data_IF_041832676422
#
_entry.id   IF_041832676422
#
_cell.length_a   1.000
_cell.length_b   1.000
_cell.length_c   1.000
_cell.angle_alpha   90.00
_cell.angle_beta   90.00
_cell.angle_gamma   90.00
#
_symmetry.space_group_name_H-M   'P 1'
#
loop_
_entity.id
_entity.type
_entity.pdbx_description
1 polymer ?
#
# COMPACT_ATOMS: atom_id res chain seq x y z
N UNK A 1 11.58 9.16 -9.28
CA UNK A 1 11.53 8.65 -8.05
C UNK A 1 12.88 7.84 -7.77
N UNK A 2 13.68 7.76 -6.38
CA UNK A 2 14.60 7.24 -6.76
C UNK A 2 14.28 5.79 -6.31
N UNK A 3 14.29 4.85 -7.29
CA UNK A 3 13.72 3.02 -6.92
C UNK A 3 14.60 2.52 -5.92
N UNK A 4 16.50 3.09 -5.74
CA UNK A 4 16.73 1.79 -5.11
C UNK A 4 16.69 2.36 -3.52
N UNK A 5 15.49 3.47 -3.08
CA UNK A 5 15.03 3.36 -1.77
C UNK A 5 14.39 2.90 -1.38
N UNK A 6 13.37 1.82 -2.41
CA UNK A 6 12.26 0.79 -2.27
C UNK A 6 12.56 -0.73 -1.48
N UNK A 7 12.18 -1.17 -0.99
CA UNK A 7 11.69 -3.02 -1.03
C UNK A 7 11.16 -3.68 -2.51
N UNK A 8 11.99 -4.36 -2.90
CA UNK A 8 11.44 -5.19 -3.28
C UNK A 8 9.64 -5.41 -3.99
N UNK A 9 9.11 -5.46 -2.72
CA UNK A 9 7.85 -5.59 -2.63
C UNK A 9 6.91 -4.31 -2.78
N UNK A 10 7.63 -3.44 -2.10
CA UNK A 10 7.22 -1.72 -2.48
C UNK A 10 7.22 -1.61 -4.06
N UNK A 11 8.47 -1.62 -4.91
CA UNK A 11 8.18 -1.53 -6.27
C UNK A 11 7.28 -2.29 -7.05
N UNK A 12 7.16 -3.96 -6.65
CA UNK A 12 6.37 -4.89 -7.13
C UNK A 12 4.60 -4.19 -7.12
N UNK A 13 4.62 -3.98 -5.59
CA UNK A 13 3.05 -2.88 -5.57
C UNK A 13 2.97 -1.67 -6.29
N UNK A 14 4.12 -1.12 -6.68
CA UNK A 14 4.29 0.21 -7.40
C UNK A 14 3.49 -0.28 -9.10
N UNK A 15 4.91 -1.27 -9.70
CA UNK A 15 4.15 -1.90 -10.95
C UNK A 15 3.13 -2.20 -11.09
N UNK A 16 2.30 -3.05 -9.88
CA UNK A 16 1.29 -3.32 -9.95
C UNK A 16 0.50 -2.20 -10.20
N UNK A 17 0.43 -1.10 -9.38
CA UNK A 17 -0.55 0.22 -9.57
C UNK A 17 -0.26 0.47 -10.99
N UNK A 18 0.51 0.65 -11.79
CA UNK A 18 0.55 1.12 -12.78
C UNK A 18 0.15 0.46 -13.72
N UNK A 19 0.43 -0.96 -14.27
CA UNK A 19 -0.36 -1.57 -14.66
C UNK A 19 -1.76 -1.90 -14.97
N UNK A 20 -2.42 -1.72 -13.47
CA UNK A 20 -3.99 -2.02 -13.02
C UNK A 20 -4.25 -0.46 -13.68
N UNK A 21 -3.68 0.74 -13.77
CA UNK A 21 -3.70 2.00 -14.17
C UNK A 21 -4.27 2.05 -16.09
N UNK A 22 -3.14 1.49 -16.23
CA UNK A 22 -2.92 0.90 -17.54
C UNK A 22 -4.26 0.21 -18.25
N UNK A 23 -4.73 -1.18 -17.49
CA UNK A 23 -5.62 -2.09 -17.98
C UNK A 23 -6.93 -1.35 -17.84
N UNK A 24 -7.02 -0.03 -16.92
CA UNK A 24 -8.45 0.83 -16.95
C UNK A 24 -8.79 1.95 -17.52
N UNK A 25 -7.44 1.90 -18.33
CA UNK A 25 -7.24 3.11 -19.12
C UNK A 25 -6.89 4.93 -18.38
N UNK A 26 -6.76 4.40 -17.60
CA UNK A 26 -6.51 5.57 -16.13
C UNK A 26 -5.05 6.18 -16.40
N UNK A 27 -4.97 7.41 -17.18
CA UNK A 27 -3.73 8.39 -17.27
C UNK A 27 -2.86 8.09 -15.97
N UNK A 28 -3.83 8.57 -15.18
CA UNK A 28 -3.06 8.14 -14.04
C UNK A 28 -3.13 7.91 -11.93
N UNK A 29 -1.67 6.82 -12.28
CA UNK A 29 -1.59 6.68 -11.26
C UNK A 29 -1.58 7.49 -9.76
N UNK A 30 -2.83 7.06 -9.26
CA UNK A 30 -3.32 7.22 -7.86
C UNK A 30 -3.89 7.12 -6.25
N UNK A 31 -3.43 7.26 -5.20
CA UNK A 31 -3.34 6.06 -4.35
C UNK A 31 -4.40 5.29 -4.22
N UNK A 32 -5.38 4.99 -4.65
CA UNK A 32 -6.47 4.42 -4.82
C UNK A 32 -5.67 3.37 -5.56
N UNK A 33 -4.87 3.17 -6.62
CA UNK A 33 -4.54 2.23 -7.42
C UNK A 33 -3.09 1.40 -6.78
N UNK A 34 -2.58 2.38 -5.98
CA UNK A 34 -1.17 1.72 -4.71
C UNK A 34 -1.79 1.00 -3.61
N UNK A 35 -3.50 1.79 -3.12
CA UNK A 35 -3.71 0.99 -1.82
C UNK A 35 -4.39 -0.40 -2.56
N UNK A 36 -5.05 -0.48 -3.80
CA UNK A 36 -5.52 -1.44 -4.40
C UNK A 36 -4.15 -2.74 -4.35
N UNK A 37 -3.54 -2.64 -4.86
CA UNK A 37 -2.34 -3.63 -5.41
C UNK A 37 -1.32 -3.64 -4.23
N UNK A 38 -1.42 -2.97 -3.00
CA UNK A 38 -0.68 -3.54 -2.00
C UNK A 38 -1.97 -4.18 -1.20
N UNK A 39 -3.19 -4.65 -1.16
CA UNK A 39 -3.89 -4.77 -0.52
C UNK A 39 -4.05 -6.24 -1.50
N UNK A 40 -4.21 -6.45 -2.66
CA UNK A 40 -4.52 -7.85 -3.31
C UNK A 40 -3.27 -8.69 -3.83
N UNK A 41 -1.86 -8.37 -3.24
CA UNK A 41 -1.23 -9.44 -2.51
C UNK A 41 -1.45 -10.01 -1.62
N UNK A 42 -2.72 -11.02 -1.74
CA UNK A 42 -2.90 -12.05 -0.41
C UNK A 42 -1.93 -12.62 0.46
N UNK A 43 -1.18 -12.90 0.21
CA UNK A 43 0.56 -13.39 1.01
C UNK A 43 0.97 -12.36 1.28
N UNK A 44 0.77 -11.00 1.28
CA UNK A 44 1.60 -9.46 1.65
C UNK A 44 1.41 -9.12 2.87
N UNK A 45 2.04 -8.18 3.74
CA UNK A 45 2.18 -7.68 4.53
C UNK A 45 0.75 -7.31 4.98
N UNK A 46 0.53 -6.30 4.01
CA UNK A 46 -1.18 -5.13 4.07
C UNK A 46 -2.02 -6.17 4.44
N UNK A 47 -2.45 -6.85 3.77
CA UNK A 47 -4.05 -7.28 4.15
C UNK A 47 -3.91 -8.39 5.36
N UNK A 48 -3.06 -9.00 5.68
CA UNK A 48 -2.29 -9.23 6.78
C UNK A 48 -2.70 -8.69 8.29
N UNK A 49 -2.48 -7.14 8.39
CA UNK A 49 -2.24 -6.22 8.97
C UNK A 49 -3.87 -5.57 9.02
N UNK A 50 -4.14 -4.97 7.67
CA UNK A 50 -5.99 -4.78 7.57
C UNK A 50 -6.63 -6.11 8.73
N UNK A 51 -6.35 -7.02 8.16
CA UNK A 51 -7.14 -8.40 8.90
C UNK A 51 -7.32 -8.47 10.39
N UNK A 52 -5.51 -8.36 11.00
CA UNK A 52 -5.05 -7.97 12.36
C UNK A 52 -6.39 -6.61 12.83
N UNK A 53 -6.14 -5.30 12.25
CA UNK A 53 -7.16 -4.35 12.74
C UNK A 53 -8.79 -4.62 12.86
N UNK A 54 -8.96 -5.89 12.39
CA UNK A 54 -10.51 -6.25 12.50
C UNK A 54 -11.28 -5.54 11.41
N UNK A 55 -10.46 -5.38 10.06
CA UNK A 55 -11.35 -4.86 9.22
C UNK A 55 -11.64 -6.06 8.05
N UNK A 56 -12.03 -6.23 7.59
CA UNK A 56 -11.91 -6.96 6.28
C UNK A 56 -11.92 -6.91 5.15
N UNK A 57 -10.43 -6.92 4.95
CA UNK A 57 -9.62 -6.49 3.88
C UNK A 57 -9.73 -7.29 2.57
N UNK A 58 -10.78 -8.73 2.09
CA UNK A 58 -11.60 -8.47 0.89
C UNK A 58 -12.53 -7.47 0.45
N UNK A 59 -13.41 -7.34 1.44
CA UNK A 59 -14.37 -6.28 1.22
C UNK A 59 -13.61 -4.79 1.27
N UNK A 60 -12.35 -4.58 1.58
CA UNK A 60 -12.19 -3.12 1.81
C UNK A 60 -11.08 -3.30 0.20
N UNK A 61 -10.95 -4.23 -0.31
CA UNK A 61 -10.29 -4.49 -1.81
C UNK A 61 -11.28 -3.95 -2.58
N UNK A 62 -12.25 -4.59 -2.22
CA UNK A 62 -13.90 -4.43 -3.28
C UNK A 62 -13.80 -3.21 -3.66
N UNK A 63 -14.36 -2.47 -1.98
CA UNK A 63 -14.58 -0.91 -2.00
C UNK A 63 -13.61 -0.22 -2.79
N UNK A 64 -12.26 -0.51 -2.37
CA UNK A 64 -11.30 0.34 -3.44
C UNK A 64 -11.51 0.48 -5.05
N UNK A 65 -11.51 -1.09 -5.35
CA UNK A 65 -11.88 -1.21 -7.15
C UNK A 65 -12.91 -0.68 -7.65
N UNK A 66 -14.20 -0.48 -6.81
CA UNK A 66 -15.69 0.58 -6.98
C UNK A 66 -14.44 1.76 -7.39
N UNK A 67 -14.21 1.95 -6.63
CA UNK A 67 -13.24 3.78 -6.59
C UNK A 67 -12.66 3.81 -7.89
N UNK A 68 -11.80 2.97 -8.01
CA UNK A 68 -10.84 2.65 -9.49
C UNK A 68 -11.99 2.92 -10.77
N UNK A 69 -13.16 2.18 -10.66
CA UNK A 69 -13.73 1.77 -12.25
C UNK A 69 -14.63 3.14 -12.15
N UNK A 70 -14.72 4.29 -11.10
CA UNK A 70 -15.30 5.34 -11.24
C UNK A 70 -14.56 6.28 -11.94
N UNK A 71 -13.34 6.36 -11.62
CA UNK A 71 -12.65 7.28 -12.43
C UNK A 71 -12.56 7.56 -13.64
N UNK A 72 -12.00 8.62 -13.83
CA UNK A 72 -11.51 8.86 -15.82
C UNK A 72 -10.75 8.09 -16.74
N UNK A 73 -11.28 7.68 -17.45
CA UNK A 73 -10.51 6.71 -18.72
C UNK A 73 -10.62 7.39 -19.79
N UNK A 74 -9.61 7.19 -20.76
CA UNK A 74 -9.16 8.01 -21.66
C UNK A 74 -8.63 6.97 -22.98
N UNK A 75 -9.71 7.21 -23.81
CA UNK A 75 -9.09 5.84 -25.25
C UNK A 75 -8.80 6.41 -26.37
N UNK A 76 -8.11 5.74 -27.00
CA UNK A 76 -7.40 6.23 -28.54
C UNK A 76 -5.97 7.09 -28.27
N UNK A 77 -6.15 7.61 -29.55
CA UNK A 77 -4.86 8.19 -29.84
C UNK A 77 -3.60 9.41 -28.25
N UNK A 78 -4.42 8.97 -27.35
CA UNK A 78 -4.26 9.87 -26.07
C UNK A 78 -3.76 8.81 -25.11
N UNK A 79 -4.27 7.62 -25.16
CA UNK A 79 -3.88 6.46 -24.04
C UNK A 79 -2.66 6.23 -24.34
N UNK A 80 -1.58 7.14 -23.48
CA UNK A 80 -0.29 7.32 -23.12
C UNK A 80 0.12 6.46 -22.03
N UNK A 81 1.39 7.01 -21.83
CA UNK A 81 1.63 5.71 -20.65
C UNK A 81 1.09 6.67 -19.25
N UNK A 82 0.86 5.54 -18.34
CA UNK A 82 0.47 6.61 -17.46
C UNK A 82 1.53 7.00 -16.03
N UNK A 83 1.43 7.77 -15.72
CA UNK A 83 2.43 9.07 -15.11
C UNK A 83 1.31 8.62 -13.47
N UNK A 84 2.51 9.25 -12.26
CA UNK A 84 1.77 9.63 -11.02
C UNK A 84 1.40 10.93 -10.82
N UNK A 85 0.07 10.75 -10.42
CA UNK A 85 -0.56 12.26 -10.12
C UNK A 85 0.51 12.50 -9.19
N UNK A 86 0.05 13.91 -8.65
CA UNK A 86 1.05 14.65 -8.01
C UNK A 86 0.45 14.11 -6.21
N UNK A 87 -0.62 14.10 -5.84
CA UNK A 87 -0.86 13.82 -4.33
C UNK A 87 -0.11 12.06 -4.21
N UNK A 88 -0.18 11.44 -5.36
CA UNK A 88 0.53 10.10 -5.15
C UNK A 88 1.90 10.14 -4.70
N UNK A 89 2.41 11.37 -6.00
CA UNK A 89 4.21 11.71 -5.57
C UNK A 89 4.41 11.76 -4.43
N UNK A 90 3.65 12.54 -3.60
CA UNK A 90 3.61 13.22 -2.73
C UNK A 90 3.36 12.64 -1.54
N UNK A 91 2.40 11.46 -1.27
CA UNK A 91 2.36 10.38 -0.35
C UNK A 91 3.70 9.16 -0.75
N UNK A 92 3.86 9.25 -1.77
CA UNK A 92 5.51 8.28 -2.35
C UNK A 92 6.74 9.13 -1.20
N UNK A 93 6.81 10.35 -1.16
CA UNK A 93 7.77 11.57 -0.73
C UNK A 93 7.84 11.53 0.62
N UNK A 94 6.14 11.11 0.95
CA UNK A 94 5.83 11.05 2.87
C UNK A 94 6.49 9.52 3.30
N UNK A 95 6.10 8.70 2.87
CA UNK A 95 6.49 7.56 3.35
C UNK A 95 7.95 7.21 3.16
N UNK A 96 8.82 7.84 2.30
CA UNK A 96 10.46 8.10 2.44
C UNK A 96 10.87 8.96 3.81
N UNK A 97 10.08 9.83 4.19
CA UNK A 97 10.35 10.57 5.40
C UNK A 97 9.80 9.71 6.54
N UNK A 98 9.17 8.99 6.52
CA UNK A 98 8.49 8.25 7.57
C UNK A 98 9.35 6.97 7.65
N UNK A 99 9.66 6.80 7.04
CA UNK A 99 10.77 5.67 6.49
C UNK A 99 12.33 5.63 7.52
N UNK A 100 12.71 7.18 7.01
CA UNK A 100 14.01 7.59 7.84
C UNK A 100 13.71 7.73 9.17
N UNK A 101 12.37 8.59 9.50
CA UNK A 101 11.80 8.72 11.19
C UNK A 101 11.96 7.63 11.92
N UNK A 102 11.40 6.68 11.52
CA UNK A 102 11.50 4.90 12.14
C UNK A 102 13.09 4.58 11.92
N UNK A 103 14.21 5.26 11.32
CA UNK A 103 15.51 5.08 10.93
C UNK A 103 15.38 3.19 10.43
N UNK A 104 14.72 3.29 9.35
CA UNK A 104 14.75 1.82 8.39
C UNK A 104 15.96 3.23 7.03
N UNK A 105 16.16 1.87 6.30
CA UNK A 105 17.41 2.20 5.06
C UNK A 105 16.25 2.22 3.79
N UNK A 106 15.22 1.64 3.77
CA UNK A 106 14.23 1.27 2.71
C UNK A 106 12.73 1.68 3.00
N UNK A 107 12.12 2.01 2.30
CA UNK A 107 10.96 2.36 1.83
C UNK A 107 10.00 1.29 1.45
N UNK A 108 9.59 0.02 2.75
CA UNK A 108 9.12 -0.73 2.32
C UNK A 108 7.09 -0.89 2.24
N UNK A 109 6.34 -1.70 2.12
CA UNK A 109 4.86 -1.62 1.97
C UNK A 109 4.31 -0.65 2.63
N UNK A 110 4.49 -1.07 4.15
CA UNK A 110 3.57 -0.30 5.17
C UNK A 110 4.13 1.03 5.27
N UNK A 111 5.29 1.82 4.70
CA UNK A 111 5.40 2.59 4.87
C UNK A 111 4.61 3.50 4.02
N UNK A 112 4.48 3.21 2.85
CA UNK A 112 3.43 3.61 1.58
C UNK A 112 1.86 3.27 1.75
N UNK A 113 1.23 2.37 2.78
CA UNK A 113 0.17 2.59 3.58
C UNK A 113 0.08 3.20 4.75
N UNK A 114 0.50 3.38 5.38
CA UNK A 114 0.73 4.48 6.69
C UNK A 114 0.72 5.87 5.83
N UNK A 115 1.46 6.24 4.97
CA UNK A 115 1.24 7.34 4.32
C UNK A 115 -0.29 7.81 3.96
N UNK A 116 -0.97 6.64 3.01
CA UNK A 116 -1.97 6.54 2.61
C UNK A 116 -3.33 6.95 3.43
N UNK A 117 -2.74 6.21 4.80
CA UNK A 117 -3.56 6.65 5.71
C UNK A 117 -3.83 7.74 6.18
N UNK A 118 -2.70 8.27 6.36
CA UNK A 118 -2.59 9.67 7.15
C UNK A 118 -3.38 10.81 5.82
N UNK A 119 -3.01 10.61 4.85
CA UNK A 119 -3.66 12.01 3.92
C UNK A 119 -4.23 10.99 2.89
N UNK A 120 -5.73 10.46 3.37
CA UNK A 120 -6.31 9.48 2.80
C UNK A 120 -6.85 10.64 1.32
N UNK A 121 -7.37 10.56 0.17
CA UNK A 121 -8.31 11.04 -1.01
C UNK A 121 -9.33 11.27 0.14
N UNK A 122 -10.53 11.73 -0.01
CA UNK A 122 -12.26 11.99 0.16
C UNK A 122 -12.71 10.78 0.21
N UNK A 123 -12.56 9.83 -1.25
CA UNK A 123 -13.14 8.96 -1.21
C UNK A 123 -12.27 7.34 -0.62
N UNK A 124 -10.92 7.97 -0.17
CA UNK A 124 -10.12 6.66 0.40
C UNK A 124 -10.96 6.70 1.63
N UNK A 125 -10.98 7.74 2.17
CA UNK A 125 -11.21 8.35 3.58
C UNK A 125 -12.47 7.54 4.40
N UNK A 126 -13.58 8.13 2.89
CA UNK A 126 -15.12 7.65 3.39
C UNK A 126 -15.17 5.61 3.24
N UNK A 127 -14.13 5.12 2.59
CA UNK A 127 -13.97 3.59 2.30
C UNK A 127 -13.20 2.76 3.70
N UNK A 128 -12.02 3.74 3.97
CA UNK A 128 -11.40 3.13 5.27
C UNK A 128 -12.22 3.40 6.87
N UNK A 129 -13.13 4.73 6.74
CA UNK A 129 -14.30 4.75 7.69
C UNK A 129 -15.24 3.87 7.98
N UNK A 130 -15.74 3.09 6.46
CA UNK A 130 -16.80 2.40 6.26
C UNK A 130 -16.03 0.71 6.88
N UNK A 131 -15.00 0.77 6.82
CA UNK A 131 -14.11 -0.68 6.72
C UNK A 131 -13.36 -0.59 8.85
N UNK A 132 -13.69 0.61 9.35
CA UNK A 132 -13.00 1.19 10.67
C UNK A 132 -12.00 0.81 10.85
N UNK A 133 -11.33 1.16 9.26
CA UNK A 133 -9.70 1.14 9.43
C UNK A 133 -9.13 2.52 9.64
N UNK A 134 -7.74 2.56 10.49
CA UNK A 134 -7.48 4.06 10.66
C UNK A 134 -6.03 3.65 10.93
N UNK A 135 -5.01 4.99 10.74
CA UNK A 135 -3.70 4.75 11.19
C UNK A 135 -3.44 4.62 12.29
N UNK A 136 -4.18 4.61 13.07
CA UNK A 136 -3.36 4.61 14.51
C UNK A 136 -3.72 2.85 15.11
N UNK A 137 -4.66 2.28 14.96
CA UNK A 137 -4.60 0.97 14.85
C UNK A 137 -4.21 0.03 13.74
N UNK A 138 -3.95 0.43 12.38
CA UNK A 138 -2.61 0.04 11.61
C UNK A 138 -1.23 0.17 12.48
N UNK A 139 -1.05 0.93 13.09
CA UNK A 139 0.71 1.10 13.54
C UNK A 139 0.83 0.79 14.86
N UNK A 140 0.05 -0.03 15.53
CA UNK A 140 -0.46 -0.51 16.55
C UNK A 140 0.04 -2.33 16.00
N UNK A 141 -1.00 -2.56 15.41
CA UNK A 141 -1.13 -3.64 14.40
C UNK A 141 0.72 -4.23 13.78
N UNK A 142 1.41 -3.07 13.34
CA UNK A 142 2.06 -2.76 12.97
C UNK A 142 3.24 -3.34 13.74
N UNK A 143 3.56 -2.70 14.74
CA UNK A 143 4.63 -2.74 15.97
C UNK A 143 4.79 -3.86 16.59
N UNK A 144 3.71 -4.61 16.33
CA UNK A 144 3.31 -6.45 16.74
C UNK A 144 4.28 -7.48 15.82
N UNK A 145 4.45 -7.06 14.28
CA UNK A 145 4.83 -7.84 13.53
C UNK A 145 5.79 -7.52 12.76
N UNK A 146 6.82 -5.99 13.07
CA UNK A 146 7.63 -4.91 12.83
C UNK A 146 8.68 -5.60 13.89
N UNK A 147 9.34 -6.62 13.90
CA UNK A 147 10.68 -7.13 15.13
C UNK A 147 12.06 -6.10 14.68
N UNK A 148 12.10 -5.37 13.68
CA UNK A 148 13.26 -5.01 13.25
C UNK A 148 13.24 -4.27 12.21
N UNK A 149 14.65 -3.02 11.81
CA UNK A 149 14.41 -2.23 10.94
C UNK A 149 14.48 -2.78 9.39
N UNK A 150 13.71 -2.41 8.66
CA UNK A 150 14.34 -2.24 7.23
C UNK A 150 15.60 -1.82 6.72
N UNK A 151 16.59 -2.69 6.68
CA UNK A 151 17.89 -2.24 6.21
C UNK A 151 18.18 -3.30 5.56
N UNK A 152 17.45 -4.03 4.70
CA UNK A 152 17.40 -4.90 3.37
C UNK A 152 16.81 -4.25 2.31
N UNK A 153 16.54 -4.95 1.41
CA UNK A 153 15.61 -4.55 0.23
C UNK A 153 14.23 -5.95 -0.13
N UNK A 154 14.95 -6.54 1.10
CA UNK A 154 13.70 -7.35 0.97
C UNK A 154 13.06 -8.20 2.65
N UNK A 155 12.73 -7.15 3.32
CA UNK A 155 12.66 -7.98 4.72
C UNK A 155 11.67 -8.10 4.40
N UNK A 156 10.16 -8.35 3.93
CA UNK A 156 9.53 -9.15 4.05
C UNK A 156 8.81 -10.31 4.00
N UNK A 157 10.71 -11.23 3.64
CA UNK A 157 10.91 -12.69 3.72
C UNK A 157 10.85 -12.85 4.53
N UNK A 158 11.33 -11.97 5.58
CA UNK A 158 11.46 -12.44 7.47
C UNK A 158 10.10 -12.38 8.34
N UNK A 159 9.37 -11.23 7.90
CA UNK A 159 8.08 -11.24 8.49
C UNK A 159 7.34 -12.79 8.20
N UNK A 160 7.20 -13.20 7.12
CA UNK A 160 6.67 -14.57 6.80
C UNK A 160 6.58 -15.55 7.38
N UNK A 161 8.38 -15.62 7.79
CA UNK A 161 8.67 -16.60 8.90
C UNK A 161 8.40 -16.55 10.31
N UNK A 162 8.70 -15.47 10.76
CA UNK A 162 7.52 -14.72 12.34
C UNK A 162 6.22 -15.12 12.47
N UNK A 163 5.28 -14.82 11.47
CA UNK A 163 3.82 -15.32 11.06
C UNK A 163 3.81 -16.65 11.00
N UNK A 164 4.74 -17.64 10.45
CA UNK A 164 4.53 -19.42 10.08
C UNK A 164 5.11 -19.71 12.05
N UNK A 165 5.72 -19.12 12.46
CA UNK A 165 5.84 -19.74 13.89
C UNK A 165 5.85 -18.75 15.03
N UNK A 166 4.84 -18.04 15.02
CA UNK A 166 4.03 -17.13 15.78
C UNK A 166 2.84 -18.03 16.43
N UNK A 167 2.27 -19.18 15.32
CA UNK A 167 1.36 -20.07 15.18
C UNK A 167 1.28 -20.73 16.33
N UNK A 168 2.23 -21.71 16.59
CA UNK A 168 2.64 -23.01 17.08
C UNK A 168 3.15 -22.73 18.52
N UNK A 169 2.38 -22.40 19.47
CA UNK A 169 2.56 -22.27 20.97
C UNK A 169 1.32 -22.18 21.72
N UNK A 170 0.13 -23.50 21.51
CA UNK A 170 -0.48 -24.07 22.78
C UNK A 170 -1.09 -24.82 21.91
#
# INVERSE_FOLDING_TARGET
>A
MDTNKFTKKALDALNAAQNLALERHQQQICKEHVAYALLNDEEGLIPKLVTKCGADAPQLLREIDRLISQMPSVTGSGAGEAYLSQDCSLMLSQAEKDAKKQGDDFVSVEHIFAAILDNPTPALKAVFAKCKLNKKDFMNALSQVKTSKVTSDSPEDTYDVLNKYGHDMV
#
